data_IF_823403967640
#
_entry.id   IF_823403967640
#
_cell.length_a   1.000
_cell.length_b   1.000
_cell.length_c   1.000
_cell.angle_alpha   90.00
_cell.angle_beta   90.00
_cell.angle_gamma   90.00
#
_symmetry.space_group_name_H-M   'P 1'
#
loop_
_entity.id
_entity.type
_entity.pdbx_description
1 polymer ?
#
# COMPACT_ATOMS: atom_id res chain seq x y z
N UNK A 1 18.58 -9.65 -35.70
CA UNK A 1 18.23 -8.58 -34.85
C UNK A 1 17.26 -7.68 -34.90
N UNK A 2 16.79 -7.19 -34.11
CA UNK A 2 16.57 -7.46 -33.06
C UNK A 2 14.59 -6.68 -32.75
N UNK A 3 14.32 -7.72 -31.93
CA UNK A 3 13.06 -7.94 -31.03
C UNK A 3 11.65 -6.93 -31.87
N UNK A 4 10.58 -7.52 -32.21
CA UNK A 4 9.39 -7.41 -32.74
C UNK A 4 8.80 -7.83 -31.84
N UNK A 5 8.61 -7.82 -30.33
CA UNK A 5 7.99 -7.90 -29.26
C UNK A 5 7.59 -6.88 -28.06
N UNK A 6 6.79 -5.44 -29.28
CA UNK A 6 6.54 -4.69 -27.97
C UNK A 6 5.24 -4.05 -28.42
N UNK A 7 4.29 -5.22 -29.18
CA UNK A 7 2.64 -4.40 -29.25
C UNK A 7 1.43 -5.20 -28.00
N UNK A 8 2.30 -5.94 -26.89
CA UNK A 8 1.37 -6.23 -25.84
C UNK A 8 1.34 -4.53 -25.42
N UNK A 9 -0.29 -4.29 -25.94
CA UNK A 9 -1.06 -3.17 -26.07
C UNK A 9 -1.67 -3.31 -24.11
N UNK A 10 -1.00 -2.53 -23.19
CA UNK A 10 -0.97 -2.47 -21.75
C UNK A 10 -2.63 -1.60 -22.03
N UNK A 11 -3.68 -2.19 -21.13
CA UNK A 11 -5.16 -1.38 -21.82
C UNK A 11 -5.34 0.07 -21.15
N UNK A 12 -5.57 1.03 -22.19
CA UNK A 12 -5.04 2.95 -21.24
C UNK A 12 -5.71 2.97 -19.99
N UNK A 13 -4.24 2.79 -18.93
CA UNK A 13 -5.11 2.94 -18.00
C UNK A 13 -4.28 4.26 -17.70
N UNK A 14 -4.96 4.93 -17.98
CA UNK A 14 -4.89 6.58 -17.88
C UNK A 14 -5.17 6.88 -15.89
N UNK A 15 -3.85 7.13 -15.19
CA UNK A 15 -4.17 7.40 -14.21
C UNK A 15 -3.68 6.73 -12.60
N UNK A 16 -4.81 7.38 -11.79
CA UNK A 16 -4.41 6.46 -10.59
C UNK A 16 -4.75 4.68 -10.40
N UNK A 17 -5.39 4.80 -11.49
CA UNK A 17 -5.68 3.28 -11.90
C UNK A 17 -4.16 2.25 -11.97
N UNK A 18 -3.43 2.79 -12.81
CA UNK A 18 -2.44 1.91 -12.99
C UNK A 18 -1.29 1.74 -12.29
N UNK A 19 -1.47 2.28 -10.83
CA UNK A 19 -0.54 2.10 -9.64
C UNK A 19 -0.56 1.23 -8.64
N UNK A 20 0.73 0.68 -8.51
CA UNK A 20 0.87 -0.44 -7.44
C UNK A 20 -0.18 -0.80 -6.09
N UNK A 21 -0.70 -1.80 -5.69
CA UNK A 21 -1.23 -1.69 -4.42
C UNK A 21 -0.21 -1.72 -3.26
N UNK A 22 -0.58 -1.34 -1.95
CA UNK A 22 0.27 -1.38 -1.42
C UNK A 22 0.79 -2.53 -0.38
N UNK A 23 2.10 -2.67 -0.35
CA UNK A 23 2.67 -4.18 0.08
C UNK A 23 1.65 -4.97 1.16
N UNK A 24 1.53 -6.18 1.12
CA UNK A 24 0.51 -6.75 1.57
C UNK A 24 -1.15 -6.85 1.21
N UNK A 25 -1.50 -5.73 0.18
CA UNK A 25 -2.51 -5.55 -0.68
C UNK A 25 -3.63 -6.96 -1.18
N UNK A 26 -4.61 -7.68 -0.62
CA UNK A 26 -4.72 -9.05 -1.18
C UNK A 26 -5.33 -8.56 -2.72
N UNK A 27 -5.06 -9.68 -3.24
CA UNK A 27 -5.72 -9.96 -4.95
C UNK A 27 -6.79 -9.00 -5.44
N UNK A 28 -6.83 -8.42 -6.27
CA UNK A 28 -7.73 -7.23 -6.74
C UNK A 28 -9.36 -7.58 -6.73
N UNK A 29 -9.32 -8.94 -7.40
CA UNK A 29 -10.97 -9.54 -6.60
C UNK A 29 -11.43 -9.19 -5.28
N UNK A 30 -10.63 -10.12 -4.67
CA UNK A 30 -11.36 -9.42 -2.99
C UNK A 30 -10.67 -8.53 -2.19
N UNK A 31 -9.75 -7.47 -2.80
CA UNK A 31 -9.67 -6.28 -2.32
C UNK A 31 -11.08 -5.40 -2.84
N UNK A 32 -11.46 -5.55 -3.86
CA UNK A 32 -12.97 -4.74 -4.11
C UNK A 32 -13.77 -5.25 -3.30
N UNK A 33 -13.68 -6.47 -3.14
CA UNK A 33 -14.79 -7.23 -1.72
C UNK A 33 -14.44 -6.55 -0.33
N UNK A 34 -13.22 -6.55 0.09
CA UNK A 34 -12.94 -6.37 1.46
C UNK A 34 -12.77 -4.46 1.78
N UNK A 35 -12.19 -4.23 1.03
CA UNK A 35 -11.67 -2.70 0.80
C UNK A 35 -13.18 -1.69 0.83
N UNK A 36 -13.30 -0.89 1.82
CA UNK A 36 -14.44 -0.24 1.98
C UNK A 36 -14.18 1.58 2.19
N UNK A 37 -12.82 1.59 1.07
CA UNK A 37 -12.47 3.21 1.20
C UNK A 37 -12.53 3.98 2.42
N UNK A 38 -12.13 3.26 3.38
CA UNK A 38 -12.12 4.43 4.58
C UNK A 38 -11.02 5.39 4.82
N UNK A 39 -9.78 5.10 4.20
CA UNK A 39 -8.31 5.39 4.08
C UNK A 39 -7.61 5.81 5.07
N UNK A 40 -7.99 4.89 6.02
CA UNK A 40 -6.91 4.79 7.13
C UNK A 40 -5.53 4.11 6.81
N UNK A 41 -5.34 3.60 5.73
CA UNK A 41 -3.94 3.53 5.43
C UNK A 41 -3.11 4.70 5.02
N UNK A 42 -4.21 5.74 4.33
CA UNK A 42 -3.45 7.04 3.59
C UNK A 42 -2.91 7.29 4.88
N UNK A 43 -3.82 7.96 6.37
CA UNK A 43 -3.63 8.69 6.49
C UNK A 43 -2.69 8.49 8.05
N UNK A 44 -2.32 7.17 8.04
CA UNK A 44 -1.57 5.99 9.05
C UNK A 44 0.27 6.02 8.21
N UNK A 45 0.35 6.48 7.10
CA UNK A 45 1.63 6.25 6.04
C UNK A 45 2.46 7.10 6.45
N UNK A 46 3.35 7.33 6.99
CA UNK A 46 4.32 8.42 7.22
C UNK A 46 4.81 8.90 6.22
N UNK A 47 5.16 8.18 4.81
CA UNK A 47 5.69 8.84 3.95
C UNK A 47 4.92 9.40 3.26
N UNK A 48 3.76 9.84 3.04
CA UNK A 48 1.82 9.91 2.90
C UNK A 48 2.44 9.51 0.87
N UNK A 49 2.87 8.30 0.63
CA UNK A 49 2.77 7.44 -0.37
C UNK A 49 1.92 6.69 -0.79
N UNK A 50 0.95 6.79 0.38
CA UNK A 50 -0.86 6.30 -0.32
C UNK A 50 -1.99 6.98 -0.39
N UNK A 51 -2.71 6.58 -1.46
CA UNK A 51 -3.94 7.59 -2.00
C UNK A 51 -4.91 6.30 -2.78
N UNK A 52 -5.86 6.78 -3.07
CA UNK A 52 -7.26 6.27 -3.49
C UNK A 52 -7.62 6.71 -4.50
N UNK A 53 -7.83 5.24 -5.29
CA UNK A 53 -8.13 5.28 -6.77
C UNK A 53 -8.88 5.37 -7.17
N UNK A 54 -10.28 5.94 -8.68
CA UNK A 54 -11.34 6.22 -8.96
C UNK A 54 -12.51 4.83 -8.10
N UNK A 55 -11.82 4.15 -7.58
CA UNK A 55 -12.82 3.05 -6.42
C UNK A 55 -12.81 3.22 -5.82
N UNK A 56 -12.17 3.80 -4.74
CA UNK A 56 -11.48 3.94 -3.64
C UNK A 56 -10.74 3.28 -2.89
N UNK A 57 -9.67 2.15 -4.03
CA UNK A 57 -8.92 1.33 -3.24
C UNK A 57 -7.66 2.00 -3.81
N UNK A 58 -6.69 1.52 -2.25
CA UNK A 58 -5.76 2.35 -1.87
C UNK A 58 -4.85 1.67 -3.07
N UNK A 59 -3.47 2.97 -3.20
CA UNK A 59 -2.46 2.40 -4.68
C UNK A 59 -1.62 3.49 -3.48
N UNK A 60 0.11 3.00 -4.55
CA UNK A 60 1.00 3.77 -4.24
C UNK A 60 1.71 4.36 -4.47
N UNK A 61 1.39 6.12 -5.00
CA UNK A 61 2.39 6.93 -5.96
C UNK A 61 3.60 6.89 -5.75
N UNK A 62 4.10 6.19 -5.15
CA UNK A 62 6.02 6.33 -5.00
C UNK A 62 6.52 5.23 -4.44
N UNK A 63 6.78 3.85 -5.27
CA UNK A 63 6.47 2.94 -4.62
C UNK A 63 8.47 2.51 -4.04
N UNK A 64 9.32 3.50 -4.04
CA UNK A 64 10.25 3.36 -4.00
C UNK A 64 10.52 4.68 -2.55
N UNK A 65 9.48 5.21 -2.16
CA UNK A 65 9.55 5.77 -1.00
C UNK A 65 8.78 4.66 0.44
N UNK A 66 8.53 3.80 -0.08
CA UNK A 66 8.13 2.86 0.60
C UNK A 66 8.36 2.28 1.78
N UNK A 67 8.57 2.71 3.03
CA UNK A 67 9.30 2.37 3.93
C UNK A 67 9.41 1.17 4.74
N UNK A 68 8.47 0.49 4.20
CA UNK A 68 8.00 -0.68 4.63
C UNK A 68 7.61 -1.26 5.90
N UNK A 69 7.21 -0.03 6.36
CA UNK A 69 6.90 -0.10 7.92
C UNK A 69 5.69 -0.77 8.37
N UNK A 70 4.53 -1.18 7.85
CA UNK A 70 3.49 -2.33 7.77
C UNK A 70 2.56 -1.19 8.56
N UNK A 71 2.39 -0.22 8.96
CA UNK A 71 1.29 0.62 9.46
C UNK A 71 0.31 0.84 8.89
N UNK A 72 0.08 0.62 7.52
CA UNK A 72 -1.19 0.57 6.23
C UNK A 72 -2.01 -0.83 6.85
N UNK A 73 -0.74 -2.25 7.27
CA UNK A 73 -1.77 -3.43 7.22
C UNK A 73 -2.04 -3.62 8.94
N UNK A 74 -1.76 -2.92 9.75
CA UNK A 74 -1.67 -2.69 11.20
C UNK A 74 -3.07 -2.02 11.80
N UNK A 75 -3.72 -0.80 10.72
CA UNK A 75 -4.77 -0.19 10.61
C UNK A 75 -5.91 -0.66 10.20
N UNK A 76 -5.27 -1.78 8.81
CA UNK A 76 -6.50 -2.34 8.22
C UNK A 76 -7.53 -3.34 8.76
N UNK A 77 -8.25 -2.99 9.48
CA UNK A 77 -9.47 -4.10 9.98
C UNK A 77 -10.15 -4.88 9.41
N UNK A 78 -10.18 -4.41 7.87
CA UNK A 78 -10.90 -5.46 6.92
C UNK A 78 -10.25 -6.31 6.33
N UNK A 79 -8.86 -6.49 6.21
CA UNK A 79 -8.47 -7.71 5.96
C UNK A 79 -8.09 -7.29 4.22
N UNK A 80 -8.14 -6.05 4.35
CA UNK A 80 -7.90 -5.60 2.55
C UNK A 80 -6.02 -5.47 2.57
N UNK A 81 -5.53 -5.32 3.61
CA UNK A 81 -4.01 -5.01 3.88
C UNK A 81 -3.64 -5.44 4.92
N UNK A 82 -2.93 -6.96 4.19
CA UNK A 82 -2.36 -7.97 5.26
C UNK A 82 -0.92 -7.87 5.46
N UNK A 83 -0.18 -8.28 6.82
CA UNK A 83 1.09 -8.37 6.53
C UNK A 83 1.67 -9.25 5.96
N UNK A 84 2.83 -8.80 5.10
CA UNK A 84 3.99 -9.21 4.87
C UNK A 84 5.10 -9.79 5.66
N UNK A 85 6.16 -10.69 5.59
CA UNK A 85 7.34 -10.36 6.13
C UNK A 85 7.84 -9.64 6.69
N UNK A 86 8.58 -8.46 5.45
CA UNK A 86 8.79 -7.26 5.77
C UNK A 86 8.39 -5.74 6.40
N UNK A 87 7.29 -6.25 5.89
CA UNK A 87 5.87 -5.03 6.99
C UNK A 87 5.68 -5.33 8.38
N UNK A 88 5.51 -6.91 8.76
CA UNK A 88 6.07 -7.14 10.09
C UNK A 88 6.91 -6.85 11.10
N UNK A 89 8.32 -6.78 10.21
CA UNK A 89 9.39 -6.99 10.67
C UNK A 89 9.35 -5.04 10.39
N UNK A 90 8.86 -4.46 9.75
CA UNK A 90 9.04 -3.14 9.91
C UNK A 90 8.49 -2.26 10.97
N UNK A 91 6.93 -2.73 11.50
CA UNK A 91 5.91 -2.27 12.46
C UNK A 91 6.30 -2.38 14.01
N UNK A 92 7.55 -4.13 13.84
CA UNK A 92 8.35 -3.97 15.22
C UNK A 92 10.00 -2.84 15.67
N UNK A 93 10.06 -2.63 13.90
CA UNK A 93 10.84 -1.06 14.15
C UNK A 93 10.45 -0.17 14.76
N UNK A 94 9.00 0.44 13.80
CA UNK A 94 8.46 1.73 14.84
C UNK A 94 7.82 1.53 15.93
N UNK A 95 7.47 0.66 16.45
CA UNK A 95 7.11 0.39 17.85
C UNK A 95 8.69 0.37 18.51
N UNK A 96 9.70 -0.11 18.05
CA UNK A 96 10.95 0.21 19.11
C UNK A 96 11.16 1.60 19.20
N UNK A 97 10.39 2.37 17.81
CA UNK A 97 11.38 4.04 18.02
C UNK A 97 10.32 4.94 18.67
N UNK A 98 8.99 4.30 18.64
CA UNK A 98 8.15 5.04 19.95
C UNK A 98 8.43 4.87 20.97
N UNK A 99 8.50 3.33 21.54
CA UNK A 99 9.06 3.20 22.86
C UNK A 99 10.80 3.80 23.40
N UNK A 100 11.38 4.39 21.87
CA UNK A 100 12.56 5.13 22.57
C UNK A 100 12.35 6.51 22.73
N UNK A 101 11.22 7.26 21.71
CA UNK A 101 11.49 8.13 21.62
C UNK A 101 10.23 8.95 23.01
N UNK A 102 9.78 8.19 23.70
CA UNK A 102 8.74 8.59 24.99
C UNK A 102 7.65 8.51 24.50
N UNK A 103 6.51 8.22 25.09
CA UNK A 103 4.92 8.95 25.08
C UNK A 103 5.17 10.07 24.31
N UNK A 104 4.74 10.44 23.33
CA UNK A 104 3.79 11.64 22.98
C UNK A 104 2.33 12.16 23.78
N UNK A 105 2.56 12.49 25.45
CA UNK A 105 1.54 12.68 26.07
C UNK A 105 1.62 14.00 26.74
#
# INVERSE_FOLDING_TARGET
MLYEFRDRMLPDVEGLDALPRPPGAVREMRLADLCTGCGDCVAVCPNQIIDLDKERLPVVISIQSCGLCGLCADVCTHGAIEFTRETRSGLTRVLQAEASNGPIF
#
